data_IF_693874209577
#
_entry.id   IF_693874209577
#
_cell.length_a   1.000
_cell.length_b   1.000
_cell.length_c   1.000
_cell.angle_alpha   90.00
_cell.angle_beta   90.00
_cell.angle_gamma   90.00
#
_symmetry.space_group_name_H-M   'P 1'
#
loop_
_entity.id
_entity.type
_entity.pdbx_description
1 polymer ?
#
# COMPACT_ATOMS: atom_id res chain seq x y z
N UNK A 1 -10.53 -30.75 -5.14
CA UNK A 1 -10.22 -30.30 -4.05
C UNK A 1 -11.21 -29.25 -3.63
N UNK A 2 -11.51 -29.02 -2.50
CA UNK A 2 -12.85 -28.12 -1.96
C UNK A 2 -11.80 -26.97 -1.73
N UNK A 3 -12.26 -26.02 -2.53
CA UNK A 3 -11.31 -24.39 -2.02
C UNK A 3 -12.69 -23.84 -1.13
N UNK A 4 -11.64 -23.41 0.16
CA UNK A 4 -12.40 -23.06 1.02
C UNK A 4 -12.82 -21.10 0.26
N UNK A 5 -13.59 -20.62 0.97
CA UNK A 5 -14.54 -19.36 1.01
C UNK A 5 -13.43 -18.35 0.45
N UNK A 6 -12.22 -18.56 1.68
CA UNK A 6 -11.01 -17.53 1.55
C UNK A 6 -10.58 -17.68 0.72
N UNK A 7 -9.85 -19.07 -0.05
CA UNK A 7 -8.81 -19.29 -1.26
C UNK A 7 -9.52 -18.89 -2.48
N UNK A 8 -11.11 -18.69 -2.72
CA UNK A 8 -11.71 -18.30 -3.58
C UNK A 8 -12.29 -16.61 -3.84
N UNK A 9 -12.30 -16.37 -2.94
CA UNK A 9 -11.69 -14.72 -2.58
C UNK A 9 -10.34 -14.40 -3.37
N UNK A 10 -9.18 -14.84 -2.59
CA UNK A 10 -8.35 -14.47 -3.48
C UNK A 10 -8.18 -14.88 -4.84
N UNK A 11 -8.36 -15.74 -4.74
CA UNK A 11 -8.55 -15.97 -6.50
C UNK A 11 -9.22 -15.14 -7.24
N UNK A 12 -10.37 -14.45 -7.22
CA UNK A 12 -11.10 -13.56 -7.99
C UNK A 12 -10.16 -12.36 -7.92
N UNK A 13 -9.78 -11.78 -6.70
CA UNK A 13 -9.23 -10.88 -6.99
C UNK A 13 -7.66 -10.60 -7.75
N UNK A 14 -7.17 -12.31 -7.63
CA UNK A 14 -6.41 -12.51 -8.77
C UNK A 14 -7.04 -12.53 -10.26
N UNK A 15 -7.70 -12.89 -10.63
CA UNK A 15 -8.02 -13.31 -12.03
C UNK A 15 -9.37 -11.54 -12.52
N UNK A 16 -9.39 -11.06 -11.91
CA UNK A 16 -10.64 -10.04 -12.06
C UNK A 16 -9.88 -8.72 -11.81
N UNK A 17 -9.24 -8.41 -11.03
CA UNK A 17 -8.28 -6.67 -11.05
C UNK A 17 -9.08 -6.27 -9.61
N UNK A 18 -9.35 -4.76 -9.67
CA UNK A 18 -9.94 -4.25 -9.28
C UNK A 18 -11.47 -3.82 -8.99
N UNK A 19 -11.76 -4.63 -10.25
CA UNK A 19 -13.18 -4.76 -10.81
C UNK A 19 -13.73 -6.50 -9.74
N UNK A 20 -12.88 -7.04 -9.12
CA UNK A 20 -13.10 -8.27 -8.45
C UNK A 20 -13.50 -7.73 -6.90
N UNK A 21 -13.38 -6.43 -6.83
CA UNK A 21 -13.48 -6.14 -5.29
C UNK A 21 -15.12 -5.66 -5.00
N UNK A 22 -15.15 -7.05 -4.94
CA UNK A 22 -16.72 -7.08 -4.33
C UNK A 22 -17.36 -7.02 -3.01
N UNK A 23 -18.71 -6.37 -2.57
CA UNK A 23 -19.16 -6.16 -1.15
C UNK A 23 -17.94 -7.59 -0.46
N UNK A 24 -18.17 -8.78 -0.23
CA UNK A 24 -17.97 -9.62 0.75
C UNK A 24 -16.11 -9.76 0.27
N UNK A 25 -15.66 -9.41 -0.95
CA UNK A 25 -13.76 -9.56 -0.31
C UNK A 25 -13.42 -8.25 0.54
N UNK A 26 -14.32 -7.12 0.05
CA UNK A 26 -14.36 -5.60 1.36
C UNK A 26 -14.48 -6.03 2.44
N UNK A 27 -15.93 -6.82 2.82
CA UNK A 27 -16.19 -6.61 3.92
C UNK A 27 -15.40 -7.51 4.41
N UNK A 28 -14.67 -8.64 4.52
CA UNK A 28 -13.66 -9.39 4.95
C UNK A 28 -12.16 -8.60 4.46
N UNK A 29 -11.65 -8.32 3.89
CA UNK A 29 -10.11 -7.56 4.16
C UNK A 29 -10.22 -5.94 4.01
N UNK A 30 -11.35 -5.22 4.14
CA UNK A 30 -11.33 -3.86 3.67
C UNK A 30 -11.22 -3.14 4.75
N UNK A 31 -10.49 -2.54 4.85
CA UNK A 31 -10.41 -0.86 6.27
C UNK A 31 -10.81 0.46 5.12
N UNK A 32 -11.11 0.96 6.10
CA UNK A 32 -11.77 2.35 5.57
C UNK A 32 -10.95 3.53 6.65
N UNK A 33 -10.83 4.29 5.94
CA UNK A 33 -9.98 5.99 6.32
C UNK A 33 -10.54 7.03 6.34
N UNK A 34 -11.06 8.09 7.60
CA UNK A 34 -11.52 9.30 7.65
C UNK A 34 -10.42 9.67 6.75
N UNK A 35 -10.26 11.23 6.30
CA UNK A 35 -9.32 11.98 6.06
C UNK A 35 -8.33 12.24 7.36
N UNK A 36 -7.09 12.31 7.50
CA UNK A 36 -6.02 12.93 8.69
C UNK A 36 -6.36 11.88 9.71
N UNK A 37 -7.18 10.55 9.09
CA UNK A 37 -6.41 9.65 10.44
C UNK A 37 -5.25 8.84 9.83
N UNK A 38 -4.41 7.78 10.66
CA UNK A 38 -3.20 7.76 11.29
C UNK A 38 -4.03 6.35 10.46
N UNK A 39 -3.08 5.53 9.44
CA UNK A 39 -2.94 4.05 8.73
C UNK A 39 -2.05 3.19 9.50
N UNK A 40 -0.89 3.36 9.49
CA UNK A 40 0.44 3.34 10.18
C UNK A 40 1.20 4.23 10.52
N UNK A 41 1.80 4.11 11.68
CA UNK A 41 2.71 4.90 12.31
C UNK A 41 4.24 4.08 12.34
N UNK A 42 5.26 4.86 11.90
CA UNK A 42 6.34 4.92 12.24
C UNK A 42 6.85 4.39 13.69
N UNK A 43 7.59 2.99 13.42
CA UNK A 43 8.20 2.35 14.06
C UNK A 43 7.65 1.20 14.92
N UNK A 44 6.03 1.31 14.55
CA UNK A 44 5.61 0.09 14.73
C UNK A 44 5.80 -1.52 13.80
N UNK A 45 5.14 -1.86 14.77
CA UNK A 45 5.71 -3.63 14.12
C UNK A 45 4.00 -3.61 12.99
N UNK A 46 4.48 -4.39 12.04
CA UNK A 46 3.32 -4.68 11.54
C UNK A 46 4.11 -5.85 10.28
N UNK A 47 2.70 -7.21 9.81
CA UNK A 47 3.16 -7.88 8.47
C UNK A 47 2.01 -7.98 7.72
N UNK A 48 1.01 -6.73 7.92
CA UNK A 48 0.34 -6.56 7.02
C UNK A 48 0.74 -5.47 5.73
N UNK A 49 0.02 -5.90 4.67
CA UNK A 49 0.36 -5.05 3.48
C UNK A 49 -0.90 -4.45 2.91
N UNK A 50 -0.99 -2.90 2.18
CA UNK A 50 -2.27 -2.59 2.00
C UNK A 50 -2.44 -1.87 0.38
N UNK A 51 -3.41 -2.20 -0.09
CA UNK A 51 -3.60 -2.05 -1.38
C UNK A 51 -4.41 -0.91 -1.43
N UNK A 52 -4.50 0.74 -2.14
CA UNK A 52 -5.05 1.51 -1.83
C UNK A 52 -6.48 1.16 -3.07
N UNK A 53 -7.46 1.41 -2.61
CA UNK A 53 -8.82 0.66 -3.82
C UNK A 53 -9.20 2.36 -3.97
N UNK A 54 -9.41 3.05 -3.12
CA UNK A 54 -10.20 4.63 -3.40
C UNK A 54 -9.60 5.41 -2.04
N UNK A 55 -9.38 6.71 -2.68
CA UNK A 55 -9.08 7.98 -1.77
C UNK A 55 -7.38 8.16 -1.83
N UNK A 56 -7.14 8.75 -1.18
CA UNK A 56 -5.31 9.19 -1.50
C UNK A 56 -4.91 9.13 0.29
N UNK A 57 -3.65 8.61 0.04
CA UNK A 57 -2.08 8.58 1.04
C UNK A 57 -1.52 8.91 0.54
N UNK A 58 -1.07 9.60 2.37
CA UNK A 58 0.33 11.04 1.97
C UNK A 58 1.16 9.57 3.11
N UNK A 59 2.31 9.84 2.59
CA UNK A 59 3.41 9.10 3.34
C UNK A 59 4.60 10.11 3.54
N UNK A 60 5.01 10.23 5.19
CA UNK A 60 5.71 11.45 6.34
C UNK A 60 6.27 10.75 6.86
N UNK A 61 7.33 11.43 7.14
CA UNK A 61 8.42 11.78 7.59
C UNK A 61 8.58 12.60 9.13
N UNK A 62 8.57 11.99 10.34
CA UNK A 62 8.83 13.07 11.24
C UNK A 62 9.86 13.76 11.33
N UNK A 63 9.79 15.46 11.16
CA UNK A 63 10.64 16.19 11.13
C UNK A 63 11.03 16.67 13.05
N UNK A 64 10.21 16.98 13.24
CA UNK A 64 10.30 17.36 14.84
C UNK A 64 8.84 16.29 15.67
N UNK A 65 9.19 16.82 17.04
CA UNK A 65 8.00 16.44 17.74
C UNK A 65 6.70 17.02 17.63
N UNK A 66 5.83 16.30 17.38
CA UNK A 66 4.30 16.71 16.48
C UNK A 66 4.19 16.98 15.11
N UNK A 67 4.81 17.20 14.56
CA UNK A 67 5.29 18.02 13.31
C UNK A 67 6.04 16.96 12.04
N UNK A 68 5.39 16.73 11.22
CA UNK A 68 5.17 15.73 9.62
C UNK A 68 5.46 16.64 8.63
N UNK A 69 6.76 15.89 7.94
CA UNK A 69 6.52 16.52 6.39
C UNK A 69 6.06 15.57 5.58
N UNK A 70 5.35 15.92 4.39
CA UNK A 70 4.74 15.02 3.83
C UNK A 70 5.89 14.35 2.44
N UNK A 71 6.22 13.50 2.74
CA UNK A 71 7.48 12.99 1.47
C UNK A 71 6.99 12.31 -0.46
N UNK A 72 5.31 11.76 0.18
CA UNK A 72 5.22 11.34 -1.54
C UNK A 72 3.59 10.69 -1.03
N UNK A 73 3.00 10.89 -2.24
CA UNK A 73 1.13 10.34 -2.26
C UNK A 73 1.15 9.33 -3.00
N UNK A 74 -0.07 8.43 -2.31
CA UNK A 74 0.01 7.08 -2.97
C UNK A 74 -1.59 7.17 -2.90
N UNK A 75 -2.31 6.56 -4.35
CA UNK A 75 -3.44 6.96 -4.84
C UNK A 75 -3.81 5.51 -5.34
N UNK A 76 -5.04 5.18 -5.86
CA UNK A 76 -5.84 4.02 -6.43
C UNK A 76 -5.06 2.83 -6.79
N UNK A 77 -4.84 1.56 -6.65
CA UNK A 77 -3.96 0.63 -6.87
C UNK A 77 -2.33 1.00 -6.70
N UNK A 78 -2.13 1.50 -5.44
CA UNK A 78 -0.67 2.03 -5.12
C UNK A 78 -0.80 0.94 -4.03
N UNK A 79 0.31 -0.30 -3.74
CA UNK A 79 0.70 -0.43 -2.25
C UNK A 79 1.82 -0.01 -1.23
N UNK A 80 1.00 0.25 -0.39
CA UNK A 80 2.30 0.34 1.39
C UNK A 80 2.39 -1.00 2.27
N UNK A 81 3.28 -0.42 3.22
CA UNK A 81 3.42 -1.43 4.04
C UNK A 81 3.89 -2.77 3.81
N UNK A 82 4.54 -2.86 2.40
CA UNK A 82 5.15 -3.72 1.84
C UNK A 82 6.24 -4.11 2.99
N UNK A 83 7.08 -3.05 3.28
CA UNK A 83 8.90 -3.60 3.44
C UNK A 83 8.61 -3.76 4.93
N UNK A 84 8.26 -3.48 5.96
CA UNK A 84 7.98 -3.63 7.04
C UNK A 84 7.22 -5.39 6.83
N UNK A 85 6.54 -6.16 6.09
CA UNK A 85 6.19 -7.32 5.87
C UNK A 85 7.07 -8.38 5.32
N UNK A 86 7.92 -7.43 4.34
CA UNK A 86 8.87 -8.38 3.14
C UNK A 86 10.12 -8.59 4.46
N UNK A 87 11.02 -7.33 4.81
CA UNK A 87 11.96 -7.27 5.86
C UNK A 87 11.72 -7.52 7.08
N UNK A 88 10.87 -7.83 7.56
CA UNK A 88 10.71 -8.60 8.98
C UNK A 88 10.92 -6.98 9.82
N UNK A 89 11.10 -6.08 9.20
CA UNK A 89 11.22 -4.23 9.93
C UNK A 89 10.50 -3.54 10.33
N UNK A 90 10.14 -2.72 11.70
CA UNK A 90 9.21 -1.87 11.89
C UNK A 90 8.82 -0.75 10.62
N UNK A 91 7.54 -0.53 10.84
CA UNK A 91 6.87 0.53 9.66
C UNK A 91 8.12 1.86 9.59
N UNK A 92 8.49 1.61 8.44
CA UNK A 92 9.51 2.78 7.74
C UNK A 92 9.43 4.58 7.59
N UNK A 93 7.96 4.71 8.32
CA UNK A 93 7.05 5.76 7.79
C UNK A 93 5.82 5.89 8.36
N UNK A 94 5.20 7.05 8.77
CA UNK A 94 4.05 7.23 9.45
C UNK A 94 3.26 7.69 8.27
N UNK A 95 1.44 6.86 7.81
CA UNK A 95 1.14 6.99 6.63
C UNK A 95 0.08 7.66 7.41
N UNK A 96 -0.78 8.61 6.59
CA UNK A 96 -1.66 8.98 7.13
C UNK A 96 -3.11 9.35 5.92
N UNK A 97 -4.45 9.07 5.92
CA UNK A 97 -5.17 9.34 4.61
C UNK A 97 -5.52 10.79 4.70
N UNK A 98 -5.43 11.73 3.36
CA UNK A 98 -5.21 12.51 3.06
C UNK A 98 -6.66 12.95 2.52
N UNK A 99 -7.38 12.03 2.71
CA UNK A 99 -8.93 11.98 2.08
C UNK A 99 -9.92 10.63 2.53
N UNK A 100 -11.02 10.53 2.61
CA UNK A 100 -11.50 9.38 3.16
C UNK A 100 -10.80 8.14 1.88
N UNK A 101 -10.47 7.16 2.86
CA UNK A 101 -9.68 6.37 2.02
C UNK A 101 -10.29 4.59 2.15
N UNK A 102 -10.19 4.14 1.21
CA UNK A 102 -10.36 2.26 1.42
C UNK A 102 -9.39 1.44 0.65
N UNK A 103 -9.41 0.51 1.45
CA UNK A 103 -7.90 -0.22 1.49
C UNK A 103 -8.47 -1.81 1.21
N UNK A 104 -7.77 -2.58 0.56
CA UNK A 104 -7.59 -4.18 1.36
C UNK A 104 -6.38 -4.01 2.21
N UNK A 105 -6.54 -5.06 3.15
CA UNK A 105 -5.55 -5.11 4.44
C UNK A 105 -5.03 -6.59 4.26
N UNK A 106 -4.15 -7.21 3.52
CA UNK A 106 -3.78 -8.41 3.47
C UNK A 106 -2.53 -8.57 4.42
N UNK A 107 -2.46 -10.06 5.03
CA UNK A 107 -1.27 -10.41 5.77
C UNK A 107 -0.29 -11.04 4.80
N UNK A 108 0.23 -11.48 5.04
CA UNK A 108 1.91 -12.08 4.49
C UNK A 108 1.53 -13.06 4.19
N UNK A 109 0.73 -14.40 4.60
CA UNK A 109 0.15 -15.07 4.00
C UNK A 109 -0.87 -14.74 2.91
N UNK A 110 -1.69 -14.03 3.58
CA UNK A 110 -3.00 -13.82 1.77
C UNK A 110 -2.26 -13.79 0.64
N UNK A 111 -1.19 -12.80 0.88
CA UNK A 111 -0.33 -12.00 0.01
C UNK A 111 0.60 -13.15 -0.70
N UNK A 112 1.11 -13.57 -0.20
CA UNK A 112 2.21 -15.27 -0.58
C UNK A 112 1.10 -15.97 -1.37
N UNK A 113 -0.37 -16.31 -1.01
CA UNK A 113 -0.87 -17.08 -1.73
C UNK A 113 -1.23 -16.38 -3.02
N UNK A 114 -1.84 -14.77 -3.14
CA UNK A 114 -1.97 -14.10 -4.31
C UNK A 114 -1.22 -14.41 -5.31
N UNK A 115 0.04 -14.08 -5.13
CA UNK A 115 1.72 -14.20 -5.55
C UNK A 115 1.85 -15.42 -6.12
N UNK A 116 1.51 -16.87 -5.84
CA UNK A 116 1.67 -18.06 -6.05
C UNK A 116 0.66 -18.41 -6.93
N UNK A 117 -0.53 -17.98 -6.68
CA UNK A 117 -2.15 -18.49 -7.85
C UNK A 117 -1.96 -17.53 -9.11
N UNK A 118 -1.70 -15.94 -8.69
CA UNK A 118 -2.29 -15.52 -9.65
C UNK A 118 -0.69 -14.31 -10.30
N UNK A 119 -0.33 -15.37 -11.02
CA UNK A 119 0.97 -14.63 -11.78
C UNK A 119 0.66 -13.41 -12.18
N UNK A 120 -0.55 -12.76 -12.75
CA UNK A 120 -0.78 -11.55 -13.51
C UNK A 120 -1.20 -10.53 -12.62
N UNK A 121 -0.89 -10.58 -10.56
CA UNK A 121 -0.89 -9.83 -9.68
C UNK A 121 0.23 -9.73 -9.11
N UNK A 122 1.18 -10.44 -9.42
CA UNK A 122 2.76 -10.15 -9.27
C UNK A 122 3.06 -9.04 -10.15
N UNK A 123 2.77 -9.21 -11.56
CA UNK A 123 3.07 -8.09 -12.35
C UNK A 123 2.45 -6.67 -11.86
N UNK A 124 1.09 -7.10 -11.59
CA UNK A 124 0.22 -5.74 -11.45
C UNK A 124 1.65 -4.75 -9.88
N UNK A 125 1.77 -5.78 -8.89
CA UNK A 125 2.45 -5.26 -7.71
C UNK A 125 4.04 -4.99 -8.18
N UNK A 126 4.89 -5.68 -9.24
CA UNK A 126 5.68 -5.22 -9.62
C UNK A 126 5.59 -3.73 -10.74
N UNK A 127 4.57 -3.27 -11.35
CA UNK A 127 4.62 -2.59 -11.86
C UNK A 127 4.23 -1.39 -11.23
N UNK A 128 3.28 -1.26 -10.27
CA UNK A 128 2.98 -0.54 -9.24
C UNK A 128 4.99 -0.41 -8.25
N UNK A 129 5.02 -1.17 -8.28
CA UNK A 129 6.71 -0.67 -7.04
C UNK A 129 7.52 0.10 -8.10
N UNK A 130 7.61 -0.94 -9.35
CA UNK A 130 8.10 0.25 -10.51
C UNK A 130 8.00 1.61 -10.54
N UNK A 131 6.61 1.98 -10.62
CA UNK A 131 6.57 3.40 -10.81
C UNK A 131 6.69 4.29 -9.66
N UNK A 132 6.71 3.52 -8.21
CA UNK A 132 7.38 4.51 -7.09
C UNK A 132 8.80 4.41 -6.99
N UNK A 133 9.75 3.61 -7.18
CA UNK A 133 10.60 3.52 -7.81
C UNK A 133 11.36 4.99 -8.49
N UNK A 134 10.46 5.16 -9.90
CA UNK A 134 10.62 6.26 -10.67
C UNK A 134 10.49 7.76 -10.40
N UNK A 135 9.01 7.16 -9.44
CA UNK A 135 8.55 8.53 -8.82
C UNK A 135 9.64 9.40 -7.69
N UNK A 136 10.17 8.48 -6.72
CA UNK A 136 11.29 8.28 -5.86
C UNK A 136 12.61 8.94 -6.82
N UNK A 137 12.91 8.45 -7.72
CA UNK A 137 14.16 8.97 -8.51
C UNK A 137 13.53 10.45 -8.82
N UNK A 138 12.68 10.76 -9.67
CA UNK A 138 12.08 12.33 -10.10
C UNK A 138 12.46 13.16 -8.80
N UNK A 139 12.27 13.03 -7.85
CA UNK A 139 11.65 13.43 -6.36
C UNK A 139 13.45 13.78 -6.18
N UNK A 140 14.49 13.03 -6.06
CA UNK A 140 15.96 12.87 -5.90
C UNK A 140 16.50 13.84 -7.01
N UNK A 141 15.65 14.02 -8.11
CA UNK A 141 16.24 14.82 -9.65
C UNK A 141 16.16 16.10 -8.95
N UNK A 142 14.63 16.12 -8.97
CA UNK A 142 13.62 17.26 -8.56
C UNK A 142 14.62 18.56 -7.21
N UNK A 143 15.18 17.89 -6.41
CA UNK A 143 15.93 18.23 -5.07
C UNK A 143 16.67 18.72 -5.63
N UNK A 144 17.93 17.98 -6.45
CA UNK A 144 19.17 18.18 -6.96
C UNK A 144 19.27 19.45 -7.83
N UNK A 145 18.12 19.69 -8.34
CA UNK A 145 17.95 20.83 -9.59
C UNK A 145 17.25 22.24 -8.71
N UNK A 146 16.80 21.63 -7.85
CA UNK A 146 16.13 23.18 -6.60
C UNK A 146 17.36 23.51 -5.71
N UNK A 147 18.41 22.56 -5.48
CA UNK A 147 19.71 22.96 -4.60
C UNK A 147 20.63 23.69 -5.33
N UNK A 148 20.65 23.27 -7.02
CA UNK A 148 21.92 24.34 -7.84
C UNK A 148 21.45 25.15 -8.39
N UNK A 149 19.78 26.39 -7.89
CA UNK A 149 19.70 27.54 -8.21
C UNK A 149 18.89 28.07 -6.93
N UNK A 150 19.75 28.10 -5.81
CA UNK A 150 20.33 28.80 -4.94
C UNK A 150 21.51 29.13 -4.39
#
# INVERSE_FOLDING_TARGET
MNINNHDYDLIKLGFEGEQAITADLFFKYGRTFQARQIILREGDKGNEVYLIIAGKVVVTERVNQGKYRVLNSLGPGEIFGEMAMLENAPRSATLIAASPTKLLSLTQENFEKIFQSHPRWAFKILVALGRRIQSAFRQVEGYYRGSANQ
#
